data_IF_470129985562
#
_entry.id   IF_470129985562
#
_cell.length_a   1.000
_cell.length_b   1.000
_cell.length_c   1.000
_cell.angle_alpha   90.00
_cell.angle_beta   90.00
_cell.angle_gamma   90.00
#
_symmetry.space_group_name_H-M   'P 1'
#
loop_
_entity.id
_entity.type
_entity.pdbx_description
1 polymer ?
#
# COMPACT_ATOMS: atom_id res chain seq x y z
N UNK A 1 12.27 -45.35 -33.09
CA UNK A 1 11.03 -46.74 -32.86
C UNK A 1 10.63 -45.82 -31.84
N UNK A 2 9.58 -45.01 -31.14
CA UNK A 2 8.21 -45.31 -31.00
C UNK A 2 7.76 -46.15 -29.12
N UNK A 3 7.35 -46.00 -28.78
CA UNK A 3 6.27 -45.29 -28.14
C UNK A 3 5.90 -45.13 -26.97
N UNK A 4 5.04 -43.09 -25.93
CA UNK A 4 4.89 -43.03 -25.31
C UNK A 4 3.33 -43.75 -25.27
N UNK A 5 2.83 -43.61 -23.55
CA UNK A 5 1.85 -43.81 -22.99
C UNK A 5 1.46 -43.56 -21.70
N UNK A 6 1.16 -41.92 -21.64
CA UNK A 6 0.93 -41.49 -20.11
C UNK A 6 -0.24 -40.75 -20.48
N UNK A 7 -1.29 -41.66 -19.86
CA UNK A 7 -2.42 -41.81 -19.81
C UNK A 7 -2.66 -40.32 -18.78
N UNK A 8 -3.62 -39.00 -19.56
CA UNK A 8 -4.15 -38.42 -18.66
C UNK A 8 -5.47 -38.64 -18.03
N UNK A 9 -6.00 -38.76 -16.88
CA UNK A 9 -7.37 -38.30 -16.43
C UNK A 9 -7.81 -37.20 -16.11
N UNK A 10 -9.02 -36.69 -17.20
CA UNK A 10 -9.17 -35.26 -16.74
C UNK A 10 -10.37 -35.62 -16.03
N UNK A 11 -10.83 -35.26 -14.63
CA UNK A 11 -11.97 -35.00 -13.81
C UNK A 11 -12.97 -33.80 -13.70
N UNK A 12 -13.58 -33.97 -14.52
CA UNK A 12 -14.77 -32.82 -14.80
C UNK A 12 -15.50 -32.70 -13.29
N UNK A 13 -15.26 -31.79 -12.66
CA UNK A 13 -16.27 -31.39 -11.61
C UNK A 13 -17.22 -30.16 -11.72
N UNK A 14 -18.53 -30.80 -12.25
CA UNK A 14 -19.64 -29.21 -12.21
C UNK A 14 -20.38 -29.89 -10.41
N UNK A 15 -20.47 -28.60 -9.98
CA UNK A 15 -21.39 -28.70 -9.05
C UNK A 15 -21.58 -26.73 -9.16
N UNK A 16 -22.74 -26.19 -9.60
CA UNK A 16 -23.77 -25.30 -9.70
C UNK A 16 -24.81 -25.49 -8.45
N UNK A 17 -24.71 -25.19 -6.97
CA UNK A 17 -25.76 -24.73 -6.50
C UNK A 17 -25.83 -22.79 -6.38
N UNK A 18 -26.75 -22.43 -6.77
CA UNK A 18 -27.19 -20.95 -5.88
C UNK A 18 -28.64 -21.62 -5.41
N UNK A 19 -28.70 -20.98 -4.28
CA UNK A 19 -30.10 -20.87 -3.54
C UNK A 19 -29.95 -19.13 -3.26
N UNK A 20 -31.13 -18.93 -4.39
CA UNK A 20 -31.73 -17.38 -3.52
C UNK A 20 -32.86 -17.45 -3.46
N UNK A 21 -33.42 -17.05 -2.03
CA UNK A 21 -35.05 -17.05 -1.59
C UNK A 21 -35.48 -15.61 -1.91
N UNK A 22 -35.88 -15.15 -2.28
CA UNK A 22 -36.84 -13.73 -2.63
C UNK A 22 -37.68 -13.92 -1.53
N UNK A 23 -37.63 -12.95 -0.43
CA UNK A 23 -38.68 -12.16 0.46
C UNK A 23 -38.81 -10.93 0.04
N UNK A 24 -39.99 -10.67 -1.11
CA UNK A 24 -40.72 -9.55 -0.84
C UNK A 24 -42.23 -9.02 0.17
N UNK A 25 -42.00 -7.98 0.80
CA UNK A 25 -42.96 -8.14 2.46
C UNK A 25 -43.40 -6.33 1.83
N UNK A 26 -44.27 -6.17 1.19
CA UNK A 26 -45.11 -5.17 1.43
C UNK A 26 -45.66 -4.91 2.37
N UNK A 27 -45.86 -4.64 2.99
CA UNK A 27 -47.00 -3.84 4.21
C UNK A 27 -47.66 -2.66 4.52
N UNK A 28 -49.00 -2.42 4.27
CA UNK A 28 -49.48 -0.53 4.47
C UNK A 28 -49.72 -0.47 6.09
N UNK A 29 -49.40 0.92 6.28
CA UNK A 29 -50.39 1.82 6.91
C UNK A 29 -50.44 1.55 8.33
N UNK A 30 -50.13 2.30 9.60
CA UNK A 30 -50.95 2.80 10.38
C UNK A 30 -50.40 4.47 10.54
N UNK A 31 -51.65 5.10 10.79
CA UNK A 31 -52.07 6.60 10.85
C UNK A 31 -51.29 6.93 12.26
N UNK A 32 -50.41 7.95 12.83
CA UNK A 32 -51.18 9.07 13.71
C UNK A 32 -50.53 8.73 14.98
N UNK A 33 -49.36 9.97 15.40
CA UNK A 33 -49.26 10.75 16.31
C UNK A 33 -47.43 11.61 16.04
N UNK A 34 -47.91 12.47 17.10
CA UNK A 34 -46.85 14.17 16.32
C UNK A 34 -45.88 14.46 16.47
N UNK A 35 -45.17 15.44 15.48
CA UNK A 35 -44.10 16.61 15.95
C UNK A 35 -42.78 16.14 16.54
N UNK A 36 -41.60 16.30 15.74
CA UNK A 36 -40.80 17.35 15.72
C UNK A 36 -39.60 16.25 15.81
N UNK A 37 -38.91 17.22 14.62
CA UNK A 37 -37.48 17.78 14.65
C UNK A 37 -36.54 17.63 13.49
N UNK A 38 -36.25 18.96 13.22
CA UNK A 38 -34.98 19.66 12.38
C UNK A 38 -34.45 18.91 11.16
N UNK A 39 -35.03 19.41 10.15
CA UNK A 39 -34.24 18.96 8.95
C UNK A 39 -32.96 20.01 8.78
N UNK A 40 -32.03 19.50 9.59
CA UNK A 40 -30.51 19.76 8.92
C UNK A 40 -30.25 19.56 7.78
N UNK A 41 -29.99 19.89 7.14
CA UNK A 41 -29.54 19.46 5.02
C UNK A 41 -28.20 19.58 5.45
N UNK A 42 -27.28 17.81 6.29
CA UNK A 42 -26.04 18.10 5.84
C UNK A 42 -25.49 18.18 4.55
N UNK A 43 -25.01 19.35 4.39
CA UNK A 43 -24.09 19.21 3.20
C UNK A 43 -23.05 17.98 3.79
N UNK A 44 -22.22 17.39 2.94
CA UNK A 44 -21.04 16.89 3.16
C UNK A 44 -19.65 17.78 3.22
N UNK A 45 -19.05 18.04 4.22
CA UNK A 45 -17.90 19.33 4.22
C UNK A 45 -16.98 18.37 3.66
N UNK A 46 -16.34 18.76 2.90
CA UNK A 46 -15.16 18.34 2.15
C UNK A 46 -14.30 18.86 2.79
N UNK A 47 -12.84 17.45 3.19
CA UNK A 47 -12.13 17.93 4.24
C UNK A 47 -11.15 18.84 4.15
N UNK A 48 -11.22 20.05 4.81
CA UNK A 48 -10.70 20.57 4.90
C UNK A 48 -9.27 20.29 6.14
N UNK A 49 -8.07 20.37 6.23
CA UNK A 49 -7.33 20.35 7.80
C UNK A 49 -7.62 21.56 8.07
N UNK A 50 -7.93 21.37 9.29
CA UNK A 50 -7.94 21.95 10.41
C UNK A 50 -6.63 22.13 10.86
N UNK A 51 -6.38 23.78 11.15
CA UNK A 51 -4.16 23.39 12.20
C UNK A 51 -4.88 23.13 13.12
N UNK A 52 -4.54 21.93 13.53
CA UNK A 52 -4.29 21.12 14.85
C UNK A 52 -2.96 21.19 15.80
N UNK A 53 -2.97 21.68 16.64
CA UNK A 53 -1.86 21.61 17.48
C UNK A 53 -1.10 20.09 17.24
N UNK A 54 0.32 20.22 17.05
CA UNK A 54 0.64 19.35 16.27
C UNK A 54 1.18 17.54 17.32
N UNK A 55 1.03 18.61 19.01
CA UNK A 55 1.11 17.43 20.01
C UNK A 55 -0.04 16.74 19.96
N UNK A 56 -1.27 17.51 19.87
CA UNK A 56 -2.90 16.77 20.05
C UNK A 56 -3.30 15.86 18.99
N UNK A 57 -2.62 16.16 17.43
CA UNK A 57 -2.88 15.83 16.02
C UNK A 57 -1.87 14.56 16.25
N UNK A 58 -0.76 14.26 16.85
CA UNK A 58 0.22 12.88 16.49
C UNK A 58 -0.60 12.57 18.03
N UNK A 59 -1.12 12.59 19.01
CA UNK A 59 -1.82 11.74 19.81
C UNK A 59 -3.16 11.29 18.95
N UNK A 60 -3.81 12.02 18.55
CA UNK A 60 -4.88 11.04 17.16
C UNK A 60 -4.10 10.44 16.17
N UNK A 61 -3.16 10.47 15.41
CA UNK A 61 -2.53 9.83 14.35
C UNK A 61 -1.57 9.20 14.49
N UNK A 62 -1.09 7.95 15.97
CA UNK A 62 0.10 7.33 16.28
C UNK A 62 1.02 6.60 15.04
N UNK A 63 -0.10 6.00 14.17
CA UNK A 63 0.58 5.52 13.33
C UNK A 63 1.35 6.45 12.25
N UNK A 64 2.05 5.62 10.97
CA UNK A 64 2.48 6.18 10.39
C UNK A 64 2.53 5.38 8.95
N UNK A 65 2.62 5.88 7.94
CA UNK A 65 3.59 5.20 6.45
C UNK A 65 4.62 6.47 6.05
N UNK A 66 5.80 5.65 5.80
CA UNK A 66 6.44 6.53 5.08
C UNK A 66 7.02 6.04 3.83
N UNK A 67 6.95 7.19 2.44
CA UNK A 67 7.33 6.53 1.37
C UNK A 67 8.80 6.83 1.28
N UNK A 68 9.68 5.97 0.84
CA UNK A 68 10.97 6.20 0.98
C UNK A 68 11.34 6.27 -0.67
N UNK A 69 12.73 6.91 -0.89
CA UNK A 69 13.81 6.10 -1.71
C UNK A 69 15.21 6.21 -1.01
N UNK A 70 16.01 5.16 -1.66
CA UNK A 70 17.43 5.38 -1.07
C UNK A 70 18.07 4.46 -2.32
N UNK A 71 19.48 4.99 -2.13
CA UNK A 71 20.33 4.68 -2.91
C UNK A 71 20.38 3.36 -3.12
N UNK A 72 20.83 2.65 -4.40
CA UNK A 72 20.64 0.96 -4.91
C UNK A 72 22.30 1.36 -5.85
N UNK A 73 22.71 -0.33 -5.79
CA UNK A 73 23.49 -0.68 -7.14
C UNK A 73 23.07 -0.19 -8.67
N UNK A 74 21.61 -0.33 -8.42
CA UNK A 74 20.89 -0.05 -9.53
C UNK A 74 20.63 1.66 -9.87
N UNK A 75 19.29 2.33 -9.92
CA UNK A 75 19.15 3.26 -10.31
C UNK A 75 18.03 3.95 -8.81
N UNK A 76 18.22 3.02 -7.74
CA UNK A 76 18.02 3.27 -6.65
C UNK A 76 16.67 2.40 -5.96
N UNK A 77 15.98 2.34 -5.40
CA UNK A 77 14.49 1.85 -4.97
C UNK A 77 14.01 2.68 -4.60
N UNK A 78 12.48 2.66 -4.75
CA UNK A 78 11.12 3.17 -3.68
C UNK A 78 10.26 1.82 -2.79
N UNK A 79 10.30 2.01 -1.90
CA UNK A 79 9.64 1.20 -0.87
C UNK A 79 8.56 2.45 0.10
N UNK A 80 7.59 1.70 1.11
CA UNK A 80 7.18 2.06 2.15
C UNK A 80 7.55 1.16 3.44
N UNK A 81 7.61 2.28 4.50
CA UNK A 81 7.94 1.80 5.99
C UNK A 81 6.48 2.25 6.67
N UNK A 82 6.03 1.45 7.03
CA UNK A 82 5.06 2.23 8.28
C UNK A 82 5.29 1.08 9.32
N UNK A 83 4.60 1.81 10.36
CA UNK A 83 4.16 1.66 11.47
C UNK A 83 3.55 2.13 12.73
N UNK A 84 3.99 2.18 14.14
CA UNK A 84 3.86 2.87 15.28
C UNK A 84 4.67 3.84 15.52
N UNK A 85 4.48 5.22 15.52
CA UNK A 85 5.44 6.09 15.98
C UNK A 85 6.07 5.94 17.51
N UNK A 86 7.22 6.96 17.66
CA UNK A 86 7.57 6.79 18.97
C UNK A 86 6.90 7.44 19.86
N UNK A 87 7.20 7.60 21.10
CA UNK A 87 6.58 8.59 22.13
C UNK A 87 6.94 10.23 21.36
N UNK A 88 7.64 10.17 20.72
CA UNK A 88 7.99 11.71 20.48
C UNK A 88 7.25 11.99 18.91
N UNK A 89 6.38 11.25 18.41
CA UNK A 89 5.72 11.21 16.96
C UNK A 89 6.75 10.96 15.52
N UNK A 90 8.00 10.02 16.06
CA UNK A 90 8.81 9.85 14.97
C UNK A 90 9.28 8.64 14.69
N UNK A 91 9.35 8.36 13.84
CA UNK A 91 9.73 7.06 12.80
C UNK A 91 10.88 6.11 13.76
N UNK A 92 10.26 4.98 14.08
CA UNK A 92 11.51 4.66 15.63
C UNK A 92 12.61 4.11 14.63
N UNK A 93 13.80 4.70 14.86
CA UNK A 93 15.48 4.37 14.61
C UNK A 93 16.31 4.07 15.73
N UNK A 94 17.05 3.37 16.03
CA UNK A 94 18.51 3.06 16.71
C UNK A 94 19.21 4.16 16.74
N UNK A 95 20.30 4.58 17.73
CA UNK A 95 21.07 5.22 17.69
C UNK A 95 21.99 5.55 15.90
N UNK A 96 22.00 4.23 15.36
CA UNK A 96 22.88 4.12 13.95
C UNK A 96 21.57 4.88 12.75
N UNK A 97 20.53 4.85 13.46
CA UNK A 97 19.62 5.68 12.06
C UNK A 97 18.77 4.29 11.60
N UNK A 98 18.96 2.90 12.18
CA UNK A 98 18.31 1.75 11.71
C UNK A 98 17.03 1.23 12.28
N UNK A 99 15.94 1.32 11.41
CA UNK A 99 14.77 1.54 12.08
C UNK A 99 14.54 0.16 12.63
N UNK A 100 13.22 -0.17 13.28
CA UNK A 100 13.14 -0.51 15.04
C UNK A 100 12.34 -1.41 14.59
N UNK A 101 12.48 -2.67 14.27
CA UNK A 101 11.81 -3.88 13.47
C UNK A 101 10.62 -4.35 14.61
N UNK A 102 10.23 -4.20 15.92
CA UNK A 102 9.22 -4.53 16.68
C UNK A 102 8.56 -3.16 16.41
N UNK A 103 8.89 -1.94 15.67
CA UNK A 103 7.78 -0.99 15.94
C UNK A 103 7.56 -0.57 14.21
N UNK A 104 8.09 -1.05 13.41
CA UNK A 104 7.93 -0.30 11.93
C UNK A 104 8.06 -2.44 11.07
N UNK A 105 7.05 -1.90 9.89
CA UNK A 105 7.52 -2.80 9.16
C UNK A 105 7.58 -2.22 7.64
N UNK A 106 8.47 -2.89 6.61
CA UNK A 106 9.11 -2.14 5.40
C UNK A 106 8.20 -3.46 4.10
N UNK A 107 7.75 -3.14 3.19
CA UNK A 107 7.34 -3.13 1.92
C UNK A 107 7.91 -2.54 0.51
N UNK A 108 8.08 -2.99 -0.35
CA UNK A 108 8.73 -2.85 -2.08
C UNK A 108 8.67 -3.75 -2.82
N UNK A 109 8.47 -3.37 -3.91
CA UNK A 109 8.42 -4.45 -4.81
C UNK A 109 10.21 -4.58 -5.40
N UNK A 110 10.59 -5.30 -5.53
CA UNK A 110 12.20 -5.50 -6.40
C UNK A 110 11.87 -7.06 -7.04
N UNK A 111 12.66 -7.38 -7.87
CA UNK A 111 12.74 -8.56 -8.36
C UNK A 111 13.27 -9.39 -7.83
N UNK A 112 13.43 -10.69 -7.39
CA UNK A 112 13.25 -11.75 -6.38
C UNK A 112 14.29 -12.27 -6.25
N UNK A 113 15.67 -11.55 -6.82
CA UNK A 113 17.14 -11.81 -7.22
C UNK A 113 18.31 -10.77 -6.09
N UNK A 114 19.37 -11.05 -6.31
CA UNK A 114 20.16 -10.02 -5.75
C UNK A 114 21.15 -10.11 -7.26
N UNK A 115 21.14 -11.46 -8.38
CA UNK A 115 21.82 -10.68 -9.62
C UNK A 115 21.31 -9.58 -10.26
N UNK A 116 22.57 -9.26 -11.24
CA UNK A 116 22.42 -8.68 -12.16
C UNK A 116 21.47 -8.95 -13.47
N UNK A 117 21.80 -10.34 -13.56
CA UNK A 117 21.27 -10.60 -14.92
C UNK A 117 19.12 -11.03 -14.24
N UNK A 118 18.84 -11.63 -13.80
CA UNK A 118 17.39 -11.22 -13.89
C UNK A 118 16.77 -10.31 -14.01
N UNK A 119 17.65 -8.93 -13.15
CA UNK A 119 17.16 -7.77 -13.06
C UNK A 119 17.17 -6.96 -14.86
N UNK A 120 18.34 -7.13 -15.43
CA UNK A 120 18.08 -6.81 -16.67
C UNK A 120 17.19 -7.70 -17.42
N UNK A 121 16.86 -8.84 -17.10
CA UNK A 121 15.86 -9.27 -18.13
C UNK A 121 14.67 -9.05 -17.95
N UNK A 122 14.02 -8.63 -16.68
CA UNK A 122 12.96 -7.59 -15.84
C UNK A 122 13.10 -6.36 -16.72
N UNK A 123 13.66 -6.13 -17.56
CA UNK A 123 13.84 -4.69 -18.52
C UNK A 123 12.65 -4.91 -19.80
N UNK A 124 12.99 -6.13 -20.67
CA UNK A 124 12.31 -6.83 -21.31
C UNK A 124 11.06 -8.04 -21.06
N UNK A 125 11.42 -8.87 -20.20
CA UNK A 125 10.60 -9.52 -19.69
C UNK A 125 10.06 -9.75 -18.43
N UNK A 126 8.97 -10.09 -17.90
CA UNK A 126 8.51 -9.93 -16.16
C UNK A 126 9.27 -11.03 -15.47
N UNK A 127 9.87 -10.77 -14.44
CA UNK A 127 10.54 -11.70 -13.08
C UNK A 127 9.89 -11.94 -11.88
N UNK A 128 10.07 -12.57 -11.40
CA UNK A 128 9.48 -13.12 -10.10
C UNK A 128 10.07 -12.22 -9.03
N UNK A 129 8.71 -11.55 -8.60
CA UNK A 129 9.29 -10.48 -7.51
C UNK A 129 9.21 -11.04 -5.90
N UNK A 130 9.78 -10.03 -5.24
CA UNK A 130 9.94 -10.18 -3.32
C UNK A 130 8.83 -8.17 -3.13
N UNK A 131 8.46 -8.65 -2.29
CA UNK A 131 7.84 -7.49 -1.34
C UNK A 131 8.26 -7.18 -0.31
N UNK A 132 9.35 -7.88 0.48
CA UNK A 132 9.80 -7.62 1.51
C UNK A 132 11.00 -6.64 1.36
N UNK A 133 12.05 -6.54 2.90
CA UNK A 133 12.86 -5.36 2.49
C UNK A 133 13.74 -6.04 1.96
N UNK A 134 14.64 -5.29 0.85
CA UNK A 134 15.71 -5.50 0.34
C UNK A 134 17.01 -4.43 1.38
N UNK A 135 18.42 -4.82 0.68
CA UNK A 135 19.55 -4.38 1.13
C UNK A 135 19.57 -2.77 1.08
N UNK A 136 19.57 -1.82 2.14
CA UNK A 136 19.70 -0.41 2.28
C UNK A 136 18.27 -0.19 3.13
N UNK A 137 16.97 -0.38 2.91
CA UNK A 137 16.21 -0.07 3.35
C UNK A 137 15.66 0.37 4.88
N UNK A 138 16.26 -0.52 5.25
CA UNK A 138 16.07 -0.25 6.86
C UNK A 138 17.09 0.79 7.95
N UNK A 139 18.09 1.37 6.80
CA UNK A 139 19.05 2.46 6.67
C UNK A 139 19.07 3.51 6.71
N UNK A 140 18.78 4.72 7.49
CA UNK A 140 18.48 5.72 7.13
C UNK A 140 19.95 6.58 6.15
N UNK A 141 21.03 5.85 6.61
CA UNK A 141 22.49 6.26 5.78
C UNK A 141 21.88 6.60 4.66
N UNK A 142 21.50 5.50 3.95
CA UNK A 142 21.03 5.52 2.31
C UNK A 142 19.84 5.70 1.61
N UNK A 143 19.01 6.83 2.58
CA UNK A 143 18.46 7.36 2.08
C UNK A 143 18.20 8.68 1.35
N UNK A 144 17.57 8.70 0.30
CA UNK A 144 17.76 9.89 -0.60
C UNK A 144 17.10 11.19 -0.93
N UNK A 145 15.52 10.23 -0.24
CA UNK A 145 14.49 11.22 -0.13
C UNK A 145 13.27 10.66 0.81
N UNK A 146 12.47 11.16 1.20
CA UNK A 146 11.07 10.82 2.22
C UNK A 146 9.99 11.32 2.06
N UNK A 147 8.84 11.10 2.19
CA UNK A 147 7.62 11.57 2.44
C UNK A 147 6.54 10.52 3.49
N UNK A 148 6.58 11.16 4.47
CA UNK A 148 4.99 10.92 5.58
C UNK A 148 4.34 11.36 5.82
N UNK A 149 3.38 10.53 5.80
CA UNK A 149 2.14 10.31 6.62
C UNK A 149 1.07 10.15 7.49
N UNK A 150 0.87 10.36 8.61
CA UNK A 150 0.67 10.07 10.17
C UNK A 150 -0.64 9.62 10.04
N UNK A 151 -1.26 8.70 10.42
CA UNK A 151 -2.57 7.79 10.40
C UNK A 151 -3.47 7.84 11.65
N UNK A 152 -4.57 7.19 11.24
CA UNK A 152 -5.19 7.15 12.75
C UNK A 152 -5.06 5.57 12.80
N UNK A 153 -5.63 4.58 13.86
CA UNK A 153 -5.95 3.33 14.05
C UNK A 153 -6.43 3.27 12.23
N UNK A 154 -7.41 3.03 12.40
CA UNK A 154 -8.64 2.89 10.71
C UNK A 154 -7.84 2.99 9.87
N UNK A 155 -6.93 4.16 9.42
CA UNK A 155 -6.19 4.04 8.51
C UNK A 155 -4.92 2.90 7.99
N UNK A 156 -4.52 2.80 9.72
CA UNK A 156 -3.88 2.00 9.14
C UNK A 156 -3.95 0.42 9.78
N UNK A 157 -5.16 -0.07 10.08
CA UNK A 157 -6.01 -1.34 9.48
C UNK A 157 -6.03 -2.06 8.22
N UNK A 158 -6.45 -0.52 7.77
CA UNK A 158 -6.77 0.07 6.27
C UNK A 158 -5.26 -0.85 5.12
N UNK A 159 -3.96 0.21 5.76
CA UNK A 159 -3.33 0.20 4.76
C UNK A 159 -2.44 -1.51 5.37
N UNK A 160 -2.53 -1.96 6.40
CA UNK A 160 -2.03 -3.17 6.90
C UNK A 160 -2.83 -4.05 5.78
N UNK A 161 -4.57 -4.16 5.54
CA UNK A 161 -4.70 -4.82 4.43
C UNK A 161 -4.57 -4.90 2.92
N UNK A 162 -4.47 -3.53 2.83
CA UNK A 162 -3.62 -3.50 1.27
C UNK A 162 -2.63 -3.99 0.89
N UNK A 163 -1.73 -3.78 1.91
CA UNK A 163 -0.32 -4.39 1.41
C UNK A 163 -0.35 -5.92 1.71
N UNK A 164 -1.07 -6.60 2.74
CA UNK A 164 -1.18 -8.00 2.34
C UNK A 164 -1.97 -8.34 1.13
N UNK A 165 -3.05 -7.18 0.58
CA UNK A 165 -3.73 -7.91 -0.56
C UNK A 165 -2.35 -7.64 -1.65
N UNK A 166 -1.28 -6.65 -1.77
CA UNK A 166 -0.31 -6.55 -2.54
C UNK A 166 0.64 -7.77 -2.68
N UNK A 167 1.27 -7.98 -1.62
CA UNK A 167 1.98 -8.94 -1.06
C UNK A 167 1.79 -10.31 -2.12
N UNK A 168 0.51 -10.66 -2.28
CA UNK A 168 -0.21 -11.33 -2.07
C UNK A 168 -0.66 -11.86 -3.98
N UNK A 169 -0.73 -10.37 -4.50
CA UNK A 169 -1.42 -10.58 -5.73
C UNK A 169 -0.04 -9.99 -6.48
N UNK A 170 1.29 -9.22 -5.75
CA UNK A 170 2.58 -8.65 -7.25
C UNK A 170 3.21 -9.74 -7.24
N UNK A 171 3.12 -11.22 -7.51
CA UNK A 171 4.18 -12.07 -7.93
C UNK A 171 5.39 -11.43 -9.04
N UNK A 172 5.24 -10.63 -9.76
CA UNK A 172 6.13 -10.39 -10.93
C UNK A 172 6.39 -8.70 -11.15
N UNK A 173 7.79 -8.53 -11.16
CA UNK A 173 8.98 -7.23 -11.58
C UNK A 173 8.98 -7.27 -12.83
N UNK A 174 8.41 -6.08 -13.48
CA UNK A 174 9.26 -5.54 -14.67
C UNK A 174 9.72 -3.72 -14.50
N UNK A 175 10.36 -3.62 -15.30
CA UNK A 175 11.58 -1.99 -15.06
C UNK A 175 10.37 -1.12 -15.34
N UNK A 176 10.07 -1.36 -16.69
CA UNK A 176 8.71 -0.25 -16.87
C UNK A 176 7.45 -0.70 -16.58
N UNK A 177 6.62 -1.50 -16.59
CA UNK A 177 5.65 -1.74 -16.57
C UNK A 177 5.26 -1.38 -15.39
N UNK A 178 5.89 -2.33 -14.11
CA UNK A 178 5.38 -2.72 -12.84
C UNK A 178 6.44 -2.84 -12.13
N UNK A 179 6.80 -1.63 -11.17
CA UNK A 179 7.74 -1.55 -10.76
C UNK A 179 8.16 -1.43 -9.54
N UNK A 180 9.17 -0.44 -8.92
CA UNK A 180 9.32 -0.24 -7.43
C UNK A 180 7.87 0.60 -6.82
N UNK A 181 8.16 1.94 -7.68
CA UNK A 181 7.41 2.91 -7.92
C UNK A 181 5.85 3.13 -8.67
N UNK A 182 5.76 2.03 -9.36
CA UNK A 182 3.94 2.03 -9.76
C UNK A 182 3.66 0.87 -8.56
N UNK A 183 4.36 0.42 -7.75
CA UNK A 183 3.96 -0.58 -6.02
C UNK A 183 3.69 0.61 -5.44
N UNK A 184 4.32 1.40 -5.20
CA UNK A 184 4.35 2.77 -4.26
C UNK A 184 2.74 3.33 -4.18
N UNK A 185 2.79 3.89 -5.90
CA UNK A 185 1.88 4.57 -6.44
C UNK A 185 0.54 3.81 -5.76
N UNK A 186 0.09 2.57 -5.98
CA UNK A 186 -1.03 1.20 -5.42
C UNK A 186 -1.38 2.01 -3.74
N UNK A 187 -0.43 1.94 -2.99
CA UNK A 187 -0.30 2.33 -1.64
C UNK A 187 -0.57 3.66 -1.36
N UNK A 188 -0.05 4.62 -1.98
CA UNK A 188 -0.31 6.28 -2.36
C UNK A 188 -1.73 6.80 -2.67
N UNK A 189 -2.55 5.77 -3.83
CA UNK A 189 -3.79 5.83 -4.32
C UNK A 189 -4.69 5.38 -3.44
N UNK A 190 -4.36 4.35 -2.95
CA UNK A 190 -5.21 3.50 -1.65
C UNK A 190 -5.44 4.71 -0.86
N UNK A 191 -4.72 5.13 -0.21
CA UNK A 191 -4.52 6.47 0.91
C UNK A 191 -5.08 7.92 0.23
N UNK A 192 -5.90 7.95 -0.77
CA UNK A 192 -6.30 9.45 -1.33
C UNK A 192 -5.72 9.74 -2.20
N UNK A 193 -4.27 9.47 -2.02
CA UNK A 193 -3.28 10.29 -2.33
C UNK A 193 -3.30 10.49 -4.09
N UNK A 194 -2.24 11.90 -4.40
CA UNK A 194 -2.52 12.15 -5.76
C UNK A 194 -1.17 11.13 -6.79
N UNK A 195 -1.16 10.45 -7.51
CA UNK A 195 -0.16 9.74 -7.97
C UNK A 195 0.65 10.51 -8.98
N UNK A 196 2.15 9.77 -8.93
CA UNK A 196 2.80 10.73 -9.97
C UNK A 196 3.26 9.64 -10.82
N UNK A 197 3.90 9.93 -11.99
CA UNK A 197 4.82 9.04 -12.73
C UNK A 197 5.50 8.00 -12.25
N UNK A 198 5.14 6.81 -12.15
CA UNK A 198 6.39 5.62 -11.72
C UNK A 198 7.51 5.45 -12.72
N UNK A 199 8.08 6.12 -13.71
CA UNK A 199 9.12 5.50 -14.31
C UNK A 199 9.75 6.80 -14.15
N UNK A 200 9.84 7.68 -13.06
CA UNK A 200 10.73 8.91 -12.50
C UNK A 200 11.79 7.87 -11.70
N UNK A 201 12.94 8.23 -11.67
CA UNK A 201 13.80 7.91 -10.71
C UNK A 201 13.74 7.89 -9.31
N UNK A 202 13.70 6.94 -8.48
CA UNK A 202 13.18 6.73 -7.23
C UNK A 202 13.41 8.28 -6.68
N UNK A 203 14.67 8.66 -5.91
CA UNK A 203 14.47 9.93 -5.09
C UNK A 203 13.55 11.35 -6.21
N UNK A 204 13.37 11.07 -7.39
CA UNK A 204 12.76 12.27 -7.80
C UNK A 204 10.94 11.65 -8.31
N UNK A 205 10.59 10.56 -8.00
CA UNK A 205 9.40 10.13 -8.01
C UNK A 205 9.18 10.35 -6.32
N UNK A 206 9.88 9.78 -5.05
CA UNK A 206 9.71 10.57 -3.53
C UNK A 206 9.23 12.17 -3.57
N UNK A 207 10.11 12.77 -4.12
CA UNK A 207 9.83 14.38 -4.54
C UNK A 207 8.96 14.65 -5.00
N UNK A 208 8.15 13.95 -6.21
CA UNK A 208 7.26 14.88 -6.69
C UNK A 208 5.95 14.06 -6.62
N UNK A 209 5.42 12.68 -5.82
CA UNK A 209 4.95 12.31 -5.05
C UNK A 209 4.67 13.38 -3.47
N UNK A 210 5.31 13.88 -3.28
CA UNK A 210 5.10 14.66 -1.78
C UNK A 210 4.82 15.66 -2.36
N UNK A 211 5.52 16.84 -3.39
CA UNK A 211 5.04 17.80 -3.83
C UNK A 211 3.12 17.78 -4.28
N UNK A 212 3.15 16.60 -4.93
CA UNK A 212 1.80 16.60 -5.15
C UNK A 212 0.72 16.45 -4.11
N UNK A 213 1.12 16.44 -3.07
CA UNK A 213 0.24 16.13 -1.72
C UNK A 213 0.66 17.08 -0.50
N UNK A 214 1.02 18.22 -1.08
CA UNK A 214 1.78 19.13 0.26
C UNK A 214 1.55 20.94 -0.29
#
# INVERSE_FOLDING_TARGET
>A
MASSFFKFAVIALLGLTAAGCSSTGSNTMTSGAPLTSASSLVTPAAFAPAVEDSDVAHRAKPYFVEFRARSALSYGHTFAVFGRLDQNGRVPVDANGVLIPSMTEITGLAPATTSSVPYTIGHVLPVPSETGPSDGDSENAYMTANYRIDLTEAEYRGLEAKIRYLKANRPVWHAVLYNCSAYTNEIAEYLGLETVNPLLFPKNYINALKRANT
#
